data_IF_306933089523
#
_entry.id   IF_306933089523
#
_cell.length_a   1.000
_cell.length_b   1.000
_cell.length_c   1.000
_cell.angle_alpha   90.00
_cell.angle_beta   90.00
_cell.angle_gamma   90.00
#
_symmetry.space_group_name_H-M   'P 1'
#
loop_
_entity.id
_entity.type
_entity.pdbx_description
1 polymer ?
#
# COMPACT_ATOMS: atom_id res chain seq x y z
N UNK A 1 5.41 -23.01 -19.26
CA UNK A 1 4.81 -22.11 -19.28
C UNK A 1 4.18 -21.24 -18.06
N UNK A 2 5.12 -20.95 -16.63
CA UNK A 2 5.08 -20.19 -15.61
C UNK A 2 3.35 -19.28 -15.33
N UNK A 3 2.14 -20.00 -15.11
CA UNK A 3 1.16 -19.25 -15.25
C UNK A 3 1.13 -19.12 -13.56
N UNK A 4 1.07 -17.37 -13.85
CA UNK A 4 1.14 -16.86 -12.38
C UNK A 4 -0.68 -16.59 -12.08
N UNK A 5 -0.77 -17.96 -10.97
CA UNK A 5 -2.66 -17.31 -10.52
C UNK A 5 -2.19 -15.85 -10.05
N UNK A 6 -3.26 -14.89 -10.88
CA UNK A 6 -3.37 -13.82 -10.51
C UNK A 6 -4.70 -13.62 -9.47
N UNK A 7 -5.44 -14.77 -9.37
CA UNK A 7 -6.94 -14.81 -8.83
C UNK A 7 -6.70 -15.22 -7.39
N UNK A 8 -5.78 -15.76 -6.95
CA UNK A 8 -6.00 -16.15 -5.26
C UNK A 8 -5.79 -14.99 -4.80
N UNK A 9 -6.98 -14.80 -3.64
CA UNK A 9 -7.01 -13.96 -2.43
C UNK A 9 -6.33 -14.18 -1.26
N UNK A 10 -5.18 -13.52 -0.58
CA UNK A 10 -4.24 -14.20 0.40
C UNK A 10 -5.29 -13.98 1.93
N UNK A 11 -6.15 -13.26 1.89
CA UNK A 11 -7.04 -13.20 2.94
C UNK A 11 -7.69 -15.13 3.14
N UNK A 12 -7.67 -15.76 2.23
CA UNK A 12 -7.88 -16.63 2.37
C UNK A 12 -6.31 -17.84 3.33
N UNK A 13 -5.54 -17.83 2.45
CA UNK A 13 -4.24 -17.81 2.94
C UNK A 13 -3.87 -17.82 4.57
N UNK A 14 -3.63 -16.17 4.70
CA UNK A 14 -3.58 -16.40 6.19
C UNK A 14 -4.47 -16.45 6.98
N UNK A 15 -5.79 -17.28 6.71
CA UNK A 15 -6.43 -17.68 7.77
C UNK A 15 -5.88 -19.45 7.84
N UNK A 16 -5.64 -19.66 6.99
CA UNK A 16 -5.39 -20.70 7.11
C UNK A 16 -3.12 -21.62 7.88
N UNK A 17 -2.69 -20.47 8.01
CA UNK A 17 -1.65 -20.07 8.65
C UNK A 17 -1.65 -21.06 9.75
N UNK A 18 -2.91 -21.15 10.64
CA UNK A 18 -3.01 -21.85 12.00
C UNK A 18 -2.82 -23.78 11.62
N UNK A 19 -3.24 -23.91 10.09
CA UNK A 19 -3.60 -25.29 10.44
C UNK A 19 -3.20 -26.24 8.59
N UNK A 20 -2.20 -25.43 7.78
CA UNK A 20 -2.51 -26.38 6.21
C UNK A 20 -0.64 -26.11 5.32
N UNK A 21 -0.31 -26.97 5.28
CA UNK A 21 1.26 -27.23 4.24
C UNK A 21 0.78 -26.19 2.99
N UNK A 22 -0.69 -26.11 2.84
CA UNK A 22 -0.72 -25.33 1.23
C UNK A 22 -0.34 -23.88 1.32
N UNK A 23 -0.55 -23.30 2.77
CA UNK A 23 -0.05 -21.87 2.63
C UNK A 23 1.63 -21.81 2.56
N UNK A 24 2.30 -22.56 2.59
CA UNK A 24 4.08 -22.15 2.49
C UNK A 24 3.95 -22.68 1.03
N UNK A 25 3.20 -23.19 0.35
CA UNK A 25 3.39 -23.59 -0.88
C UNK A 25 3.04 -22.06 -2.20
N UNK A 26 2.22 -21.89 -1.64
CA UNK A 26 1.48 -20.61 -2.59
C UNK A 26 2.91 -19.09 -2.28
N UNK A 27 3.20 -19.17 -0.90
CA UNK A 27 4.50 -18.53 -0.49
C UNK A 27 5.44 -18.40 -1.34
N UNK A 28 5.97 -19.55 -1.15
CA UNK A 28 6.81 -20.56 -2.00
C UNK A 28 7.05 -19.89 -3.49
N UNK A 29 5.94 -20.16 -4.14
CA UNK A 29 5.30 -19.84 -5.64
C UNK A 29 5.61 -18.33 -6.21
N UNK A 30 4.92 -17.27 -5.36
CA UNK A 30 4.77 -16.16 -4.90
C UNK A 30 6.39 -15.36 -5.29
N UNK A 31 7.18 -15.99 -4.60
CA UNK A 31 8.64 -15.65 -4.17
C UNK A 31 9.72 -16.24 -5.06
N UNK A 32 9.30 -17.45 -5.77
CA UNK A 32 9.85 -18.39 -7.02
C UNK A 32 9.41 -17.30 -8.02
N UNK A 33 8.53 -16.38 -8.32
CA UNK A 33 8.22 -15.61 -9.21
C UNK A 33 9.42 -14.48 -8.99
N UNK A 34 9.18 -13.72 -7.70
CA UNK A 34 9.88 -12.34 -7.19
C UNK A 34 11.45 -12.60 -7.68
N UNK A 35 11.95 -14.62 -6.96
CA UNK A 35 13.37 -14.35 -7.53
C UNK A 35 13.80 -14.42 -9.13
N UNK A 36 12.79 -14.77 -10.04
CA UNK A 36 13.19 -15.17 -11.43
C UNK A 36 12.91 -13.66 -11.71
N UNK A 37 12.03 -12.59 -11.59
CA UNK A 37 12.06 -11.05 -12.52
C UNK A 37 13.26 -10.88 -11.21
N UNK A 38 13.52 -10.88 -10.30
CA UNK A 38 14.79 -10.31 -9.76
C UNK A 38 16.06 -10.47 -10.32
N UNK A 39 16.67 -11.65 -10.93
CA UNK A 39 18.14 -12.42 -12.06
C UNK A 39 17.63 -11.91 -13.45
N UNK A 40 16.54 -11.68 -13.85
CA UNK A 40 15.96 -11.24 -14.96
C UNK A 40 15.41 -9.76 -15.18
N UNK A 41 16.13 -8.62 -15.35
CA UNK A 41 15.71 -7.26 -15.18
C UNK A 41 14.29 -7.50 -16.47
N UNK A 42 14.82 -7.26 -17.71
CA UNK A 42 14.17 -7.44 -18.60
C UNK A 42 13.19 -7.90 -18.28
N UNK A 43 12.60 -9.33 -17.91
CA UNK A 43 11.24 -10.18 -17.55
C UNK A 43 10.75 -9.02 -16.30
N UNK A 44 11.02 -8.41 -15.81
CA UNK A 44 10.43 -7.67 -14.59
C UNK A 44 9.40 -6.34 -15.20
N UNK A 45 10.88 -5.69 -16.13
CA UNK A 45 10.12 -4.74 -17.19
C UNK A 45 8.90 -5.45 -17.79
N UNK A 46 8.97 -5.97 -18.19
CA UNK A 46 7.67 -6.75 -19.11
C UNK A 46 6.46 -7.12 -18.57
N UNK A 47 6.73 -7.62 -17.26
CA UNK A 47 5.99 -8.27 -16.40
C UNK A 47 4.82 -6.96 -15.20
N UNK A 48 5.64 -5.76 -15.09
CA UNK A 48 5.23 -4.52 -14.76
C UNK A 48 4.19 -4.02 -16.04
N UNK A 49 4.87 -3.81 -17.60
CA UNK A 49 3.86 -3.23 -18.21
C UNK A 49 2.73 -4.42 -18.28
N UNK A 50 2.95 -5.76 -18.47
CA UNK A 50 1.91 -6.56 -19.11
C UNK A 50 0.72 -6.60 -17.77
N UNK A 51 1.17 -6.60 -16.62
CA UNK A 51 0.12 -6.49 -15.43
C UNK A 51 -0.46 -4.40 -15.76
N UNK A 52 0.15 -4.06 -15.58
CA UNK A 52 -0.47 -2.86 -15.91
C UNK A 52 -1.27 -2.41 -17.11
N UNK A 53 -1.27 -3.06 -17.97
CA UNK A 53 -1.91 -2.84 -19.11
C UNK A 53 -3.13 -3.85 -19.79
N UNK A 54 -2.60 -5.02 -19.16
CA UNK A 54 -3.24 -5.98 -19.66
C UNK A 54 -4.12 -6.62 -18.55
N UNK A 55 -3.93 -6.21 -17.58
CA UNK A 55 -4.98 -6.23 -16.15
C UNK A 55 -5.49 -5.07 -15.83
N UNK A 56 -4.73 -4.66 -15.22
CA UNK A 56 -5.35 -2.82 -14.53
C UNK A 56 -6.16 -2.38 -15.11
N UNK A 57 -5.50 -1.81 -16.45
CA UNK A 57 -6.11 -0.87 -17.08
C UNK A 57 -6.95 -1.03 -17.90
N UNK A 58 -7.20 -2.55 -18.31
CA UNK A 58 -8.26 -3.15 -19.39
C UNK A 58 -9.74 -3.44 -18.20
N UNK A 59 -11.00 -2.49 -18.65
CA UNK A 59 -11.98 -2.69 -18.01
C UNK A 59 -12.59 -3.90 -18.02
N UNK A 60 -12.07 -4.52 -19.12
CA UNK A 60 -12.57 -6.37 -18.93
C UNK A 60 -12.17 -7.08 -18.19
N UNK A 61 -11.45 -6.86 -17.68
CA UNK A 61 -10.74 -7.61 -16.89
C UNK A 61 -11.68 -7.56 -14.93
N UNK A 62 -11.52 -8.54 -14.69
CA UNK A 62 -12.29 -8.51 -13.27
C UNK A 62 -11.78 -7.42 -12.30
N UNK A 63 -12.48 -7.51 -11.23
CA UNK A 63 -12.28 -6.34 -9.84
C UNK A 63 -10.52 -6.69 -9.37
N UNK A 64 -10.73 -8.02 -8.66
CA UNK A 64 -10.19 -9.09 -8.19
C UNK A 64 -8.67 -9.26 -9.07
N UNK A 65 -8.38 -9.26 -10.32
CA UNK A 65 -7.75 -9.49 -11.29
C UNK A 65 -6.87 -7.73 -10.96
N UNK A 66 -7.49 -6.90 -11.42
CA UNK A 66 -6.88 -5.37 -10.89
C UNK A 66 -6.63 -5.20 -9.63
N UNK A 67 -7.15 -5.68 -8.75
CA UNK A 67 -6.55 -5.33 -7.38
C UNK A 67 -5.17 -6.33 -6.96
N UNK A 68 -5.23 -7.38 -8.00
CA UNK A 68 -3.94 -8.27 -7.84
C UNK A 68 -2.63 -7.75 -8.70
N UNK A 69 -2.67 -7.36 -9.42
CA UNK A 69 -2.05 -6.86 -10.27
C UNK A 69 -1.64 -5.12 -9.91
N UNK A 70 -2.55 -4.18 -9.41
CA UNK A 70 -1.78 -3.37 -8.94
C UNK A 70 -1.04 -3.94 -7.46
N UNK A 71 -1.11 -5.10 -6.19
CA UNK A 71 -0.77 -5.51 -5.77
C UNK A 71 0.54 -5.79 -5.93
N UNK A 72 1.00 -6.91 -7.37
CA UNK A 72 1.75 -7.27 -7.43
C UNK A 72 2.97 -5.86 -8.26
N UNK A 73 2.07 -5.56 -8.65
CA UNK A 73 3.12 -3.97 -9.20
C UNK A 73 3.63 -3.38 -8.01
N UNK A 74 2.99 -3.03 -6.85
CA UNK A 74 3.07 -2.37 -5.62
C UNK A 74 4.51 -2.74 -5.11
N UNK A 75 4.42 -4.03 -4.63
CA UNK A 75 5.00 -4.95 -4.12
C UNK A 75 6.73 -5.33 -4.41
N UNK A 76 6.46 -5.58 -5.95
CA UNK A 76 7.53 -5.24 -6.80
C UNK A 76 8.87 -4.32 -6.97
N UNK A 77 7.95 -3.08 -7.40
CA UNK A 77 8.54 -1.55 -7.10
C UNK A 77 8.79 -1.17 -6.03
N UNK A 78 8.72 -1.56 -4.71
CA UNK A 78 8.82 -1.76 -3.61
C UNK A 78 10.51 -2.10 -3.01
N UNK A 79 9.92 -3.58 -3.02
CA UNK A 79 10.69 -4.83 -2.18
C UNK A 79 12.58 -5.28 -3.83
N UNK A 80 11.73 -4.94 -4.66
CA UNK A 80 13.29 -5.37 -5.90
C UNK A 80 13.77 -4.35 -6.12
N UNK A 81 15.15 -5.38 -5.34
CA UNK A 81 16.57 -4.14 -5.63
C UNK A 81 17.02 -4.06 -7.22
N UNK A 82 16.48 -5.08 -8.45
CA UNK A 82 17.01 -4.78 -9.35
C UNK A 82 15.91 -3.82 -10.28
N UNK A 83 15.10 -3.90 -9.65
CA UNK A 83 14.41 -2.03 -10.81
C UNK A 83 15.19 -0.75 -9.82
N UNK A 84 15.85 0.11 -11.55
CA UNK A 84 16.40 0.99 -11.02
C UNK A 84 15.46 2.05 -10.60
N UNK A 85 15.78 3.23 -9.74
CA UNK A 85 14.82 4.38 -9.10
C UNK A 85 14.29 5.47 -10.26
N UNK A 86 14.82 5.21 -11.41
CA UNK A 86 14.08 6.25 -12.72
C UNK A 86 12.90 4.95 -13.23
N UNK A 87 12.97 4.13 -13.70
CA UNK A 87 11.81 3.23 -13.79
C UNK A 87 11.16 3.48 -12.54
N UNK A 88 11.14 3.11 -11.50
CA UNK A 88 10.16 3.31 -9.71
C UNK A 88 9.48 4.18 -10.30
N UNK A 89 10.33 5.69 -10.14
CA UNK A 89 9.36 7.10 -10.83
C UNK A 89 8.23 7.00 -12.05
N UNK A 90 8.67 6.62 -12.78
CA UNK A 90 8.37 6.27 -14.60
C UNK A 90 6.80 5.73 -14.23
N UNK A 91 7.18 4.13 -13.42
CA UNK A 91 5.97 3.42 -13.02
C UNK A 91 5.16 4.32 -12.17
N UNK A 92 5.62 5.02 -11.12
CA UNK A 92 4.43 5.86 -10.43
C UNK A 92 3.98 7.17 -10.91
N UNK A 93 4.70 7.69 -12.23
CA UNK A 93 3.89 8.71 -12.65
C UNK A 93 2.95 8.33 -13.43
N UNK A 94 3.29 7.18 -14.08
CA UNK A 94 2.31 6.57 -14.97
C UNK A 94 0.94 6.55 -14.35
N UNK A 95 1.12 5.93 -12.68
CA UNK A 95 0.01 5.45 -12.24
C UNK A 95 -0.99 6.22 -12.16
N UNK A 96 0.10 7.57 -11.28
CA UNK A 96 -0.49 8.79 -10.83
C UNK A 96 -1.54 9.44 -12.42
N UNK A 97 -0.86 9.55 -13.34
CA UNK A 97 -1.76 9.73 -14.87
C UNK A 97 -3.21 9.34 -15.00
N UNK A 98 -3.02 7.97 -14.73
CA UNK A 98 -4.32 7.01 -14.84
C UNK A 98 -4.93 7.69 -13.60
N UNK A 99 -4.39 8.09 -12.25
CA UNK A 99 -5.40 8.23 -11.48
C UNK A 99 -6.50 9.59 -11.58
N UNK A 100 -5.19 10.84 -12.15
CA UNK A 100 -5.64 11.88 -12.41
C UNK A 100 -6.65 11.79 -13.83
N UNK A 101 -6.60 11.20 -14.58
CA UNK A 101 -7.38 11.05 -16.18
C UNK A 101 -8.98 10.25 -15.27
N UNK A 102 -9.02 9.15 -14.09
CA UNK A 102 -9.96 8.76 -13.55
C UNK A 102 -11.14 10.20 -12.96
N UNK A 103 -9.94 11.02 -12.21
CA UNK A 103 -10.68 12.19 -11.38
C UNK A 103 -11.63 13.06 -12.31
N UNK A 104 -10.52 13.18 -13.63
CA UNK A 104 -11.32 14.10 -14.60
C UNK A 104 -12.54 13.84 -15.08
N UNK A 105 -12.64 12.20 -15.19
CA UNK A 105 -13.87 12.12 -15.64
C UNK A 105 -14.90 12.11 -15.20
N UNK A 106 -14.47 11.69 -13.51
CA UNK A 106 -15.70 11.73 -12.60
C UNK A 106 -16.30 12.95 -12.18
N UNK A 107 -15.47 13.96 -12.65
CA UNK A 107 -15.64 15.69 -12.22
C UNK A 107 -16.64 16.09 -13.49
N UNK A 108 -16.49 15.13 -14.48
CA UNK A 108 -16.98 15.78 -15.99
C UNK A 108 -18.23 15.16 -16.07
N UNK A 109 -18.72 13.88 -15.34
CA UNK A 109 -20.04 13.34 -15.39
C UNK A 109 -20.76 14.39 -14.16
N UNK A 110 -20.44 14.76 -13.04
CA UNK A 110 -20.77 15.40 -11.94
C UNK A 110 -21.56 14.46 -11.65
N UNK A 111 -20.73 13.07 -11.24
CA UNK A 111 -21.58 12.32 -10.54
C UNK A 111 -21.74 12.06 -9.49
N UNK A 112 -22.95 11.75 -8.70
CA UNK A 112 -23.23 11.97 -7.24
C UNK A 112 -22.86 10.62 -6.31
N UNK A 113 -22.16 9.56 -7.41
CA UNK A 113 -21.58 8.35 -6.38
C UNK A 113 -20.32 8.04 -5.84
N UNK A 114 -19.98 9.42 -5.68
CA UNK A 114 -18.29 9.49 -4.80
C UNK A 114 -18.43 8.15 -3.74
N UNK A 115 -19.85 7.70 -2.99
CA UNK A 115 -19.93 6.76 -1.98
C UNK A 115 -19.77 5.54 -2.61
N UNK A 116 -19.72 4.90 -3.51
CA UNK A 116 -19.63 3.84 -4.39
C UNK A 116 -18.34 3.34 -4.74
N UNK A 117 -18.11 2.61 -3.58
CA UNK A 117 -16.67 2.11 -3.25
C UNK A 117 -16.66 0.84 -4.29
N UNK A 118 -17.35 0.29 -4.90
CA UNK A 118 -16.95 -0.84 -5.70
C UNK A 118 -17.12 -0.13 -7.25
N UNK A 119 -17.35 1.16 -7.46
CA UNK A 119 -17.62 1.92 -8.87
C UNK A 119 -15.84 2.35 -8.43
N UNK A 120 -15.69 2.47 -7.27
CA UNK A 120 -13.97 3.75 -7.20
C UNK A 120 -12.97 2.24 -6.88
N UNK A 121 -12.86 1.22 -6.70
CA UNK A 121 -12.31 -0.05 -6.08
C UNK A 121 -10.62 0.22 -7.19
N UNK A 122 -10.86 0.23 -8.22
CA UNK A 122 -9.49 0.44 -9.14
C UNK A 122 -8.78 1.85 -8.73
N UNK A 123 -9.64 2.63 -8.59
CA UNK A 123 -8.64 3.70 -8.26
C UNK A 123 -8.37 4.17 -6.79
N UNK A 124 -8.83 3.11 -5.78
CA UNK A 124 -8.27 3.16 -4.60
C UNK A 124 -6.67 1.63 -4.69
N UNK A 125 -6.82 0.92 -5.61
CA UNK A 125 -6.23 -0.08 -5.49
C UNK A 125 -4.73 1.08 -5.94
N UNK A 126 -5.09 2.05 -7.18
CA UNK A 126 -3.72 2.15 -7.43
C UNK A 126 -3.31 3.61 -6.44
N UNK A 127 -4.37 4.11 -5.61
CA UNK A 127 -3.98 5.21 -4.44
C UNK A 127 -3.05 4.60 -3.87
N UNK A 128 -2.88 3.26 -3.43
CA UNK A 128 -2.73 2.58 -1.80
C UNK A 128 -1.38 2.11 -3.10
N UNK A 129 -1.34 1.65 -3.77
CA UNK A 129 -0.27 1.40 -4.47
C UNK A 129 0.68 2.68 -4.61
N UNK A 130 0.35 3.59 -4.70
CA UNK A 130 1.04 4.78 -5.01
C UNK A 130 1.62 5.28 -3.71
N UNK A 131 0.60 5.07 -2.87
CA UNK A 131 1.44 5.51 -1.27
C UNK A 131 1.92 4.71 -0.58
N UNK A 132 1.68 3.34 -0.89
CA UNK A 132 2.86 2.54 -0.04
C UNK A 132 4.22 2.15 -1.26
N UNK A 133 4.27 2.32 -2.56
CA UNK A 133 6.00 2.28 -2.83
C UNK A 133 6.28 3.79 -2.85
N UNK A 134 5.62 4.76 -2.81
CA UNK A 134 6.43 6.02 -2.38
C UNK A 134 7.30 6.06 -1.19
N UNK A 135 6.11 5.98 -0.21
CA UNK A 135 6.66 5.63 1.17
C UNK A 135 7.70 4.94 1.36
N UNK A 136 7.60 3.34 0.94
CA UNK A 136 8.47 2.40 0.86
C UNK A 136 10.10 3.26 0.02
N UNK A 137 10.46 3.93 -0.87
CA UNK A 137 11.23 4.44 -1.39
C UNK A 137 11.54 6.16 -1.28
N UNK A 138 11.32 6.43 -0.21
CA UNK A 138 10.78 7.62 0.14
C UNK A 138 12.44 8.55 -0.04
N UNK A 139 13.64 7.90 0.91
CA UNK A 139 14.61 8.05 0.68
C UNK A 139 15.43 8.28 -0.29
N UNK A 140 14.69 7.58 -1.41
CA UNK A 140 16.01 7.56 -2.67
C UNK A 140 14.94 9.38 -3.39
N UNK A 141 13.81 9.39 -3.13
CA UNK A 141 13.20 10.49 -3.63
C UNK A 141 14.34 11.87 -2.61
N UNK A 142 14.37 11.78 -1.37
CA UNK A 142 14.43 12.57 -0.75
C UNK A 142 16.07 13.22 -0.49
N UNK A 143 16.65 12.31 -1.02
CA UNK A 143 18.33 11.96 -1.18
C UNK A 143 18.94 13.71 -1.42
N UNK A 144 18.20 14.77 -2.64
CA UNK A 144 18.94 15.35 -2.64
C UNK A 144 17.36 16.59 -3.30
N UNK A 145 17.96 18.16 -3.90
CA UNK A 145 16.52 18.79 -4.01
C UNK A 145 16.42 18.31 -5.59
N UNK A 146 17.14 17.62 -6.54
CA UNK A 146 16.68 16.98 -7.59
C UNK A 146 15.71 16.21 -7.80
N UNK A 147 15.69 15.17 -6.91
CA UNK A 147 15.31 13.80 -6.73
C UNK A 147 13.62 14.41 -5.55
N UNK A 148 14.15 15.25 -4.82
CA UNK A 148 12.87 15.91 -4.12
C UNK A 148 11.93 16.50 -4.82
N UNK A 149 11.99 17.13 -6.42
CA UNK A 149 11.28 17.59 -7.50
C UNK A 149 10.64 16.89 -8.34
N UNK A 150 11.33 15.43 -8.11
CA UNK A 150 10.61 14.39 -8.88
C UNK A 150 9.72 14.21 -8.12
N UNK A 151 9.88 13.63 -6.18
CA UNK A 151 8.28 13.37 -5.64
C UNK A 151 7.58 14.78 -5.75
N UNK A 152 7.21 15.76 -6.32
CA UNK A 152 6.49 16.91 -6.38
C UNK A 152 5.90 16.89 -7.36
N UNK A 153 6.91 15.96 -8.88
CA UNK A 153 5.87 15.69 -10.15
C UNK A 153 4.93 14.81 -9.81
N UNK A 154 5.19 13.87 -8.89
CA UNK A 154 3.73 13.08 -8.97
C UNK A 154 2.76 14.24 -8.42
N UNK A 155 2.78 14.87 -8.00
CA UNK A 155 1.66 15.74 -7.51
C UNK A 155 0.60 15.06 -6.77
N UNK A 156 1.04 14.64 -5.55
CA UNK A 156 0.28 13.62 -4.60
C UNK A 156 -0.26 14.49 -4.01
N UNK A 157 -0.28 15.53 -3.53
CA UNK A 157 -1.39 16.72 -3.18
C UNK A 157 -2.75 16.04 -3.90
N UNK A 158 -2.96 16.32 -4.78
CA UNK A 158 -4.00 16.46 -5.66
C UNK A 158 -5.10 14.83 -5.23
N UNK A 159 -3.98 13.74 -5.02
CA UNK A 159 -5.10 12.42 -4.85
C UNK A 159 -5.52 12.65 -3.41
N UNK A 160 -4.73 13.11 -2.51
CA UNK A 160 -5.52 13.32 -1.48
C UNK A 160 -6.41 14.55 -0.81
N UNK A 161 -6.29 14.81 -1.90
CA UNK A 161 -7.53 16.28 -1.75
C UNK A 161 -8.68 16.07 -2.44
N UNK A 162 -8.72 15.13 -3.22
CA UNK A 162 -9.59 14.34 -4.40
C UNK A 162 -10.82 14.01 -3.72
N UNK A 163 -12.22 14.22 -4.22
CA UNK A 163 -13.67 13.89 -3.27
C UNK A 163 -13.97 12.75 -3.34
N UNK A 164 -13.06 11.40 -3.93
CA UNK A 164 -13.26 10.28 -3.59
C UNK A 164 -12.36 10.24 -2.03
N UNK A 165 -11.67 10.31 -1.56
CA UNK A 165 -11.35 10.57 -0.32
C UNK A 165 -10.00 9.15 0.16
N UNK A 166 -9.20 8.86 -0.93
CA UNK A 166 -8.69 7.85 -0.89
C UNK A 166 -7.88 7.61 0.56
N UNK A 167 -7.79 8.56 1.68
CA UNK A 167 -7.35 8.75 2.70
C UNK A 167 -7.97 7.73 3.79
N UNK A 168 -9.13 7.83 3.58
CA UNK A 168 -10.44 7.27 4.15
C UNK A 168 -10.46 5.52 3.98
N UNK A 169 -9.98 4.91 2.60
CA UNK A 169 -10.29 3.85 1.89
C UNK A 169 -9.15 3.21 1.69
N UNK A 170 -8.15 3.51 1.97
CA UNK A 170 -7.03 2.53 2.07
C UNK A 170 -6.57 2.21 2.87
N UNK A 171 -5.85 1.20 3.75
CA UNK A 171 -5.27 0.72 4.90
C UNK A 171 -4.59 1.50 5.51
N UNK A 172 -4.96 1.84 6.55
CA UNK A 172 -4.67 2.61 7.53
C UNK A 172 -3.24 2.94 7.98
N UNK A 173 -2.19 1.72 8.41
CA UNK A 173 -1.10 1.60 8.05
C UNK A 173 -0.23 2.21 7.02
N UNK A 174 -0.90 2.17 5.54
CA UNK A 174 -0.15 2.54 4.15
C UNK A 174 -0.22 3.90 4.57
N UNK A 175 -1.71 4.56 4.77
CA UNK A 175 -1.57 6.18 5.08
C UNK A 175 -0.78 6.62 6.13
N UNK A 176 -1.44 6.36 7.41
CA UNK A 176 -0.58 6.82 8.31
C UNK A 176 0.97 7.05 8.12
N UNK A 177 1.63 5.65 7.17
CA UNK A 177 3.54 5.53 7.04
C UNK A 177 3.60 6.79 5.92
N UNK A 178 2.45 6.89 4.89
CA UNK A 178 2.42 7.90 4.24
C UNK A 178 2.58 9.43 4.26
N UNK A 179 1.53 9.50 5.23
CA UNK A 179 1.00 10.96 6.27
C UNK A 179 2.27 11.17 6.92
N UNK A 180 3.26 10.07 7.62
CA UNK A 180 4.10 10.89 8.01
C UNK A 180 5.43 11.03 6.92
N UNK A 181 5.55 10.58 6.08
CA UNK A 181 6.62 11.38 5.24
C UNK A 181 6.34 12.02 4.16
N UNK A 182 5.21 12.33 3.92
CA UNK A 182 4.33 13.90 3.13
C UNK A 182 4.72 14.66 4.14
N UNK A 183 3.86 14.49 5.19
CA UNK A 183 4.60 15.90 6.30
C UNK A 183 5.82 16.37 6.59
N UNK A 184 6.50 15.30 6.49
CA UNK A 184 7.98 15.85 7.01
C UNK A 184 9.00 16.26 5.61
N UNK A 185 8.37 15.82 4.45
CA UNK A 185 9.28 16.83 3.28
C UNK A 185 8.47 17.82 2.72
N UNK A 186 6.96 18.07 3.17
CA UNK A 186 6.14 18.87 2.88
C UNK A 186 5.75 18.51 1.35
N UNK A 187 5.30 17.75 1.10
CA UNK A 187 4.14 17.31 -0.20
C UNK A 187 3.07 16.93 -0.17
N UNK A 188 2.64 16.78 0.52
CA UNK A 188 0.99 16.71 1.32
C UNK A 188 0.35 17.03 2.84
N UNK A 189 -0.54 17.95 3.23
CA UNK A 189 -0.73 17.70 4.38
C UNK A 189 -1.96 16.66 4.23
N UNK A 190 -1.58 15.89 4.90
CA UNK A 190 -2.68 14.46 5.45
C UNK A 190 -3.42 14.57 6.07
N UNK A 191 -2.97 15.20 7.39
CA UNK A 191 -3.06 14.56 8.82
C UNK A 191 -4.97 15.42 9.07
N UNK A 192 -5.10 16.64 8.56
CA UNK A 192 -6.46 17.75 9.05
C UNK A 192 -7.78 16.59 8.22
N UNK A 193 -7.12 15.96 7.19
CA UNK A 193 -8.14 15.47 6.40
C UNK A 193 -8.69 14.22 7.40
N UNK A 194 -7.59 13.21 7.90
CA UNK A 194 -7.48 11.84 8.22
C UNK A 194 -8.13 12.13 9.54
N UNK A 195 -7.96 13.28 10.44
CA UNK A 195 -8.85 13.61 11.35
C UNK A 195 -10.13 13.79 10.91
N UNK A 196 -10.02 14.70 9.76
CA UNK A 196 -12.02 14.56 9.34
C UNK A 196 -12.49 13.45 9.22
N UNK A 197 -11.91 12.20 8.71
CA UNK A 197 -12.38 11.21 8.39
C UNK A 197 -12.82 9.80 9.69
N UNK A 198 -12.03 10.51 10.70
CA UNK A 198 -12.21 10.00 11.98
C UNK A 198 -13.61 10.61 12.76
N UNK A 199 -13.78 11.85 12.50
CA UNK A 199 -14.83 11.89 13.21
C UNK A 199 -16.36 11.75 12.24
N UNK A 200 -15.88 11.24 11.32
CA UNK A 200 -17.03 11.07 10.10
C UNK A 200 -17.40 9.46 10.72
N UNK A 201 -16.71 8.30 10.88
CA UNK A 201 -16.73 7.15 11.60
C UNK A 201 -17.25 6.80 12.86
N UNK A 202 -17.63 8.18 13.78
CA UNK A 202 -18.14 7.96 15.19
C UNK A 202 -19.48 7.72 15.08
N UNK A 203 -20.05 6.39 15.30
CA UNK A 203 -21.68 5.59 15.24
C UNK A 203 -22.42 6.89 15.82
N UNK A 204 -23.00 7.21 15.28
CA UNK A 204 -24.18 8.13 15.13
C UNK A 204 -25.24 6.93 16.34
N UNK A 205 -25.55 7.42 17.60
CA UNK A 205 -26.33 6.65 19.20
C UNK A 205 -27.21 5.78 18.27
N UNK A 206 -28.07 5.86 16.77
CA UNK A 206 -29.21 5.31 16.48
C UNK A 206 -29.03 4.80 15.06
N UNK A 207 -28.19 3.92 15.13
CA UNK A 207 -27.72 3.16 13.36
C UNK A 207 -27.69 1.27 13.91
N UNK A 208 -28.23 0.57 13.30
CA UNK A 208 -28.30 -0.92 13.01
C UNK A 208 -26.89 -0.64 12.69
N UNK A 209 -26.38 -2.70 13.85
CA UNK A 209 -24.76 -2.94 14.00
C UNK A 209 -24.36 -3.64 12.98
N UNK A 210 -25.23 -3.63 11.53
CA UNK A 210 -24.98 -4.72 10.62
C UNK A 210 -24.83 -3.95 8.70
N UNK A 211 -24.92 -2.63 9.10
CA UNK A 211 -24.33 -1.72 8.00
C UNK A 211 -22.69 -2.03 7.93
N UNK A 212 -21.80 -1.65 9.14
CA UNK A 212 -20.54 -1.49 9.58
C UNK A 212 -19.58 -2.79 8.71
N UNK A 213 -20.10 -3.14 7.87
CA UNK A 213 -18.92 -3.88 6.86
C UNK A 213 -17.61 -3.18 6.73
N UNK A 214 -16.41 -3.69 7.03
CA UNK A 214 -15.47 -2.53 7.25
C UNK A 214 -15.03 -2.13 5.93
N UNK A 215 -15.51 -0.95 5.83
CA UNK A 215 -15.31 0.04 4.30
C UNK A 215 -13.86 0.31 4.20
N UNK A 216 -12.77 -0.61 4.17
CA UNK A 216 -11.35 -0.95 4.17
C UNK A 216 -11.28 -1.23 2.92
N UNK A 217 -10.06 -0.94 1.84
CA UNK A 217 -10.08 -1.42 0.73
C UNK A 217 -9.31 -3.07 1.15
N UNK A 218 -9.71 -4.04 0.73
CA UNK A 218 -8.80 -5.48 1.03
C UNK A 218 -7.88 -5.47 -0.02
N UNK A 219 -6.83 -5.39 0.52
CA UNK A 219 -5.63 -5.34 -0.38
C UNK A 219 -4.08 -5.66 -0.12
N UNK A 220 -3.63 -6.61 -0.45
CA UNK A 220 -2.00 -7.37 0.06
C UNK A 220 -1.05 -7.48 -1.05
N UNK A 221 0.10 -7.49 -0.39
CA UNK A 221 1.42 -6.79 -1.46
C UNK A 221 1.83 -8.10 -1.15
N UNK A 222 1.84 -9.38 -2.67
CA UNK A 222 2.68 -10.65 -2.52
C UNK A 222 3.83 -10.07 -1.95
N UNK A 223 4.68 -9.64 -2.39
CA UNK A 223 6.37 -9.85 -1.83
C UNK A 223 6.47 -9.46 -0.29
N UNK A 224 5.42 -9.48 0.71
CA UNK A 224 5.57 -8.69 2.21
C UNK A 224 5.12 -9.86 3.42
N UNK A 225 5.55 -10.01 3.77
CA UNK A 225 6.92 -9.78 4.15
C UNK A 225 7.60 -11.14 3.51
N UNK A 226 9.17 -11.77 3.68
CA UNK A 226 9.56 -12.51 2.97
C UNK A 226 9.82 -13.67 4.17
N UNK A 227 8.92 -14.88 4.69
CA UNK A 227 9.11 -15.04 5.96
C UNK A 227 9.63 -16.55 5.82
N UNK A 228 10.35 -17.44 4.68
CA UNK A 228 10.81 -18.43 4.21
C UNK A 228 12.52 -18.68 4.45
N UNK A 229 12.61 -18.99 6.00
CA UNK A 229 13.52 -19.21 6.67
C UNK A 229 14.96 -19.95 5.63
N UNK A 230 14.50 -21.46 4.77
CA UNK A 230 15.12 -21.94 4.69
C UNK A 230 15.92 -21.49 2.96
N UNK A 231 15.17 -20.70 2.16
CA UNK A 231 15.09 -19.86 0.84
C UNK A 231 15.62 -18.43 0.92
N UNK A 232 15.94 -18.37 2.42
CA UNK A 232 16.53 -16.39 2.71
C UNK A 232 17.61 -16.15 1.87
N UNK A 233 18.95 -17.32 1.76
CA UNK A 233 20.19 -16.88 1.16
C UNK A 233 20.04 -16.52 -0.26
N UNK A 234 18.69 -16.94 -1.06
CA UNK A 234 18.59 -16.66 -2.20
C UNK A 234 17.97 -15.24 -2.40
N UNK A 235 16.73 -15.00 -1.81
CA UNK A 235 16.07 -13.84 -1.61
C UNK A 235 17.42 -12.77 -1.21
N UNK A 236 17.70 -12.62 -0.35
CA UNK A 236 18.35 -11.33 0.97
C UNK A 236 19.24 -10.30 -0.07
N UNK A 237 19.93 -10.95 -1.21
CA UNK A 237 20.56 -9.90 -2.09
C UNK A 237 19.94 -9.30 -3.11
N UNK A 238 18.25 -9.82 -3.46
CA UNK A 238 17.66 -8.70 -4.55
C UNK A 238 16.45 -8.50 -3.80
N UNK A 239 15.84 -8.49 -2.35
CA UNK A 239 14.94 -8.20 -2.17
C UNK A 239 15.49 -7.16 -0.87
N UNK A 240 14.44 -5.68 -0.65
CA UNK A 240 14.74 -4.82 0.08
C UNK A 240 13.59 -4.73 1.15
N UNK A 241 14.41 -4.09 2.22
CA UNK A 241 13.78 -3.87 3.52
C UNK A 241 13.54 -2.70 3.52
N UNK A 242 12.75 -2.45 4.38
CA UNK A 242 11.56 -1.28 4.76
C UNK A 242 12.64 -0.81 5.63
N UNK A 243 13.36 0.55 5.51
CA UNK A 243 14.19 0.81 6.00
C UNK A 243 13.36 1.85 7.49
N UNK A 244 12.53 1.82 7.97
CA UNK A 244 11.69 2.69 8.97
C UNK A 244 11.26 3.88 8.46
N UNK A 245 10.67 4.90 9.03
CA UNK A 245 9.91 6.24 8.74
C UNK A 245 10.35 6.99 8.94
N UNK A 246 10.86 8.43 8.84
CA UNK A 246 11.90 9.85 9.20
C UNK A 246 11.66 9.95 10.75
N UNK A 247 12.88 9.77 10.85
CA UNK A 247 12.70 10.36 12.49
C UNK A 247 12.42 11.70 12.63
N UNK A 248 11.29 12.07 13.58
CA UNK A 248 11.19 13.11 13.64
C UNK A 248 11.74 14.08 14.84
N UNK A 249 12.23 14.82 13.79
CA UNK A 249 13.34 16.12 15.06
C UNK A 249 12.52 16.46 15.38
N UNK A 250 12.59 16.26 17.10
CA UNK A 250 12.07 16.87 18.15
C UNK A 250 12.90 18.25 17.90
N UNK A 251 12.35 19.68 17.70
CA UNK A 251 13.07 20.79 17.57
C UNK A 251 12.90 20.85 19.03
N UNK A 252 14.10 20.75 19.41
CA UNK A 252 14.42 21.45 21.08
C UNK A 252 14.35 22.41 21.00
N UNK A 253 13.64 23.42 21.38
CA UNK A 253 13.03 24.58 21.93
C UNK A 253 11.74 24.17 23.02
N UNK A 254 11.77 24.23 24.21
CA UNK A 254 10.92 24.74 25.43
C UNK A 254 11.15 24.15 26.41
N UNK A 255 11.56 24.36 27.35
CA UNK A 255 11.54 24.25 28.80
C UNK A 255 10.20 23.73 29.28
N UNK A 256 9.59 22.64 29.66
CA UNK A 256 9.05 22.83 31.14
C UNK A 256 7.32 22.45 30.68
N UNK A 257 7.14 21.16 31.50
CA UNK A 257 5.35 20.78 31.86
C UNK A 257 5.06 20.20 31.16
N UNK A 258 4.22 19.25 31.05
CA UNK A 258 3.75 18.48 31.98
C UNK A 258 4.41 16.42 31.55
N UNK A 259 4.74 15.77 32.99
CA UNK A 259 5.16 14.41 32.51
C UNK A 259 3.73 13.43 32.37
N UNK A 260 3.26 13.11 31.44
CA UNK A 260 2.59 12.15 31.69
C UNK A 260 2.14 11.44 29.85
N UNK A 261 2.71 10.15 29.69
CA UNK A 261 2.68 9.20 28.52
C UNK A 261 3.96 9.17 27.80
N UNK A 262 4.87 8.15 28.82
CA UNK A 262 5.95 7.28 28.28
C UNK A 262 6.07 6.28 29.09
N UNK A 263 5.37 5.37 27.70
CA UNK A 263 5.12 3.83 27.59
C UNK A 263 4.42 3.40 26.38
N UNK A 264 4.35 3.35 25.29
CA UNK A 264 4.12 2.78 24.00
C UNK A 264 4.88 3.08 22.96
N UNK A 265 6.17 2.96 23.00
CA UNK A 265 6.65 3.16 22.24
C UNK A 265 7.26 1.52 21.51
N UNK A 266 6.39 1.15 20.81
CA UNK A 266 6.66 -0.30 19.95
C UNK A 266 7.67 0.17 19.10
N UNK A 267 8.70 -0.69 19.94
CA UNK A 267 9.99 -1.21 18.88
C UNK A 267 9.84 -1.59 17.69
N UNK A 268 9.98 -1.47 16.54
CA UNK A 268 9.75 -2.72 15.37
C UNK A 268 10.38 -3.75 15.06
N UNK A 269 11.30 -4.10 15.91
CA UNK A 269 11.87 -5.31 16.36
C UNK A 269 10.74 -7.22 16.61
N UNK A 270 9.85 -6.34 16.69
CA UNK A 270 8.51 -7.56 17.28
C UNK A 270 7.70 -7.60 16.96
N UNK A 271 7.39 -6.29 15.90
CA UNK A 271 5.77 -6.82 15.19
C UNK A 271 5.70 -8.09 14.08
N UNK A 272 5.48 -9.06 14.91
CA UNK A 272 4.82 -10.12 13.97
C UNK A 272 3.57 -9.77 13.62
N UNK A 273 3.30 -9.78 12.01
CA UNK A 273 2.86 -9.12 11.05
C UNK A 273 1.52 -10.08 11.00
N UNK A 274 1.18 -10.18 11.95
CA UNK A 274 -0.43 -10.78 12.45
C UNK A 274 -1.37 -9.94 12.01
N UNK A 275 -2.02 -10.15 11.18
CA UNK A 275 -3.11 -9.58 10.55
C UNK A 275 -4.55 -10.52 11.23
N UNK A 276 -4.75 -10.98 11.63
CA UNK A 276 -6.11 -11.82 12.77
C UNK A 276 -5.80 -12.02 13.96
N UNK A 277 -6.25 -11.08 15.05
CA UNK A 277 -6.77 -11.43 16.06
C UNK A 277 -8.10 -11.22 16.18
N UNK A 278 -8.78 -12.02 15.81
CA UNK A 278 -10.72 -12.04 16.10
C UNK A 278 -10.85 -12.18 17.55
N UNK A 279 -11.35 -11.53 18.18
CA UNK A 279 -12.07 -11.61 19.96
C UNK A 279 -12.89 -12.58 20.00
N UNK A 280 -12.70 -14.04 20.28
CA UNK A 280 -13.93 -14.78 20.94
C UNK A 280 -13.35 -15.97 21.24
N UNK A 281 -12.82 -16.96 22.46
CA UNK A 281 -14.11 -17.68 23.31
C UNK A 281 -12.97 -18.37 24.35
N UNK A 282 -13.08 -17.75 25.37
CA UNK A 282 -12.94 -17.99 27.07
C UNK A 282 -14.24 -18.97 27.23
N UNK A 283 -13.59 -19.81 27.23
CA UNK A 283 -14.32 -21.52 27.81
C UNK A 283 -14.90 -21.11 29.26
N UNK A 284 -15.79 -21.20 29.76
CA UNK A 284 -15.88 -22.03 31.36
C UNK A 284 -16.07 -23.43 30.67
#
# INVERSE_FOLDING_TARGET
MITIDVHTPRSELMKELEDDDSSDEEIFDMFLVFYLLAIRPGLATFFLEFLRVKKFENPNCFRDERRNAMAYIGSLLARGKCIPFSHIHSCLEIICAWCYSYLDKQERLQATNYEDLQLHSPFYFACQTVFYVFTFRYKEYTENSKKLALARSLNLERLVLSQLNPLRMCAAPIVNNFAAVARRYQLAYCYTIMENNKRLQIPSACGDEKASGSMTLDMFFPFDPYLLVRSRGFITNHYREFDGLPEDIEEEDSPGKDEEALDSIVSPKLMDFSYSVSPGYQKW
#
